data_IF_507422118917
#
_entry.id   IF_507422118917
#
_cell.length_a   1.000
_cell.length_b   1.000
_cell.length_c   1.000
_cell.angle_alpha   90.00
_cell.angle_beta   90.00
_cell.angle_gamma   90.00
#
_symmetry.space_group_name_H-M   'P 1'
#
loop_
_entity.id
_entity.type
_entity.pdbx_description
1 polymer ?
#
# COMPACT_ATOMS: atom_id res chain seq x y z
N UNK A 1 12.70 16.56 -3.33
CA UNK A 1 11.84 16.11 -2.34
C UNK A 1 10.67 14.96 -2.87
N UNK A 2 11.47 13.33 -3.15
CA UNK A 2 11.38 12.39 -4.13
C UNK A 2 9.66 11.78 -3.59
N UNK A 3 9.03 11.13 -4.78
CA UNK A 3 8.31 9.84 -4.04
C UNK A 3 8.67 8.63 -5.09
N UNK A 4 9.00 7.45 -4.14
CA UNK A 4 8.95 6.18 -4.35
C UNK A 4 7.86 5.36 -4.21
N UNK A 5 7.50 4.61 -5.43
CA UNK A 5 6.62 3.64 -5.41
C UNK A 5 6.55 2.57 -4.57
N UNK A 6 5.29 2.81 -3.44
CA UNK A 6 5.99 0.85 -3.36
C UNK A 6 4.76 0.05 -3.07
N UNK A 7 4.89 -1.28 -3.05
CA UNK A 7 4.35 -2.44 -2.98
C UNK A 7 4.77 -2.93 -1.30
N UNK A 8 3.65 -3.44 -0.94
CA UNK A 8 3.44 -4.32 0.49
C UNK A 8 2.35 -5.79 0.75
N UNK A 9 2.67 -6.53 0.86
CA UNK A 9 1.91 -7.89 1.09
C UNK A 9 1.63 -8.21 2.77
N UNK A 10 0.82 -8.20 3.46
CA UNK A 10 1.09 -8.66 4.79
C UNK A 10 -0.56 -9.61 4.87
N UNK A 11 -0.47 -10.43 5.87
CA UNK A 11 -1.63 -11.49 6.39
C UNK A 11 -2.10 -10.50 7.62
N UNK A 12 -3.14 -10.72 7.61
CA UNK A 12 -4.17 -10.03 9.03
C UNK A 12 -5.45 -10.59 8.70
N UNK A 13 -6.20 -10.87 9.72
CA UNK A 13 -8.09 -11.02 10.14
C UNK A 13 -8.78 -9.79 9.11
N UNK A 14 -8.13 -8.78 9.42
CA UNK A 14 -8.62 -7.32 8.82
C UNK A 14 -7.26 -6.85 8.03
N UNK A 15 -7.86 -5.87 7.17
CA UNK A 15 -7.47 -4.85 6.35
C UNK A 15 -6.05 -3.98 7.80
N UNK A 16 -6.76 -3.94 8.41
CA UNK A 16 -6.33 -2.88 9.62
C UNK A 16 -5.04 -3.99 10.28
N UNK A 17 -5.37 -4.56 10.72
CA UNK A 17 -4.53 -5.66 11.19
C UNK A 17 -2.90 -5.92 10.24
N UNK A 18 -3.40 -6.11 9.04
CA UNK A 18 -2.35 -6.49 8.26
C UNK A 18 -1.89 -5.23 7.75
N UNK A 19 -2.11 -3.93 7.46
CA UNK A 19 -2.19 -2.77 7.45
C UNK A 19 -0.84 -2.36 8.19
N UNK A 20 -1.33 -2.77 9.61
CA UNK A 20 -0.52 -2.36 10.98
C UNK A 20 0.76 -3.26 10.66
N UNK A 21 0.59 -4.45 10.47
CA UNK A 21 1.82 -5.59 10.66
C UNK A 21 2.30 -5.06 9.76
N UNK A 22 2.12 -4.57 8.43
CA UNK A 22 3.10 -4.13 7.40
C UNK A 22 3.87 -2.75 7.37
N UNK A 23 3.53 -2.15 8.91
CA UNK A 23 4.32 -1.01 8.97
C UNK A 23 4.74 -1.42 9.77
N UNK A 24 4.84 -2.00 10.58
CA UNK A 24 5.76 -2.78 11.55
C UNK A 24 6.85 -3.64 10.75
N UNK A 25 6.65 -4.34 10.36
CA UNK A 25 7.88 -4.55 9.11
C UNK A 25 8.60 -3.94 8.66
N UNK A 26 7.90 -2.94 8.09
CA UNK A 26 8.42 -1.79 7.20
C UNK A 26 9.29 -0.83 8.30
N UNK A 27 8.80 -0.73 9.45
CA UNK A 27 9.50 0.33 10.34
C UNK A 27 11.08 -0.48 10.80
N UNK A 28 10.78 -2.28 10.97
CA UNK A 28 12.09 -2.60 11.35
C UNK A 28 13.43 -2.64 9.85
N UNK A 29 12.42 -2.90 8.96
CA UNK A 29 13.82 -3.03 8.35
C UNK A 29 14.18 -1.66 7.55
N UNK A 30 13.29 -0.36 7.46
CA UNK A 30 13.98 0.43 6.98
C UNK A 30 13.96 2.02 7.90
N UNK A 31 13.78 1.39 9.55
CA UNK A 31 14.05 2.48 10.55
C UNK A 31 12.79 3.64 10.53
N UNK A 32 12.89 4.30 11.30
CA UNK A 32 11.49 5.10 12.00
C UNK A 32 11.70 6.78 11.64
N UNK A 33 13.15 7.29 10.88
CA UNK A 33 13.27 8.47 10.76
C UNK A 33 12.62 8.98 9.73
N UNK A 34 11.87 8.44 8.77
CA UNK A 34 10.40 8.77 8.20
C UNK A 34 11.62 9.01 6.40
N UNK A 35 10.72 9.42 5.30
CA UNK A 35 11.19 9.11 4.16
C UNK A 35 11.63 7.57 3.78
N UNK A 36 11.17 6.30 3.89
CA UNK A 36 11.55 5.51 3.55
C UNK A 36 11.28 5.17 2.11
N UNK A 37 9.99 5.87 1.75
CA UNK A 37 10.04 5.31 0.57
C UNK A 37 8.83 3.73 0.47
N UNK A 38 8.44 3.51 1.73
CA UNK A 38 7.76 2.06 2.29
C UNK A 38 6.27 2.97 2.77
N UNK A 39 5.82 1.81 2.93
CA UNK A 39 4.20 1.53 3.49
C UNK A 39 4.45 2.18 5.28
N UNK A 40 6.01 2.07 5.72
CA UNK A 40 6.00 2.72 7.17
C UNK A 40 5.38 4.64 7.02
N UNK A 41 5.52 4.85 5.97
CA UNK A 41 5.57 6.23 6.21
C UNK A 41 3.47 6.88 5.79
N UNK A 42 2.86 5.92 5.33
CA UNK A 42 1.30 5.95 4.94
C UNK A 42 0.88 5.65 6.57
N UNK A 43 -0.36 6.49 7.09
CA UNK A 43 -0.62 6.45 8.37
C UNK A 43 -1.92 5.72 8.12
N UNK A 44 -2.60 5.73 6.77
CA UNK A 44 -4.12 5.40 6.82
C UNK A 44 -3.85 4.67 5.67
N UNK A 45 -5.29 3.79 4.95
CA UNK A 45 -5.46 3.13 3.72
C UNK A 45 -6.95 3.17 3.29
N UNK A 46 -6.95 3.17 2.46
CA UNK A 46 -8.31 3.14 1.86
C UNK A 46 -8.61 1.32 0.79
N UNK A 47 -9.80 0.94 0.87
CA UNK A 47 -9.96 0.28 0.09
C UNK A 47 -10.39 -0.13 -1.28
N UNK A 48 -9.83 -0.52 -2.20
CA UNK A 48 -10.12 -0.18 -3.63
C UNK A 48 -10.67 -1.92 -4.27
N UNK A 49 -11.90 -2.01 -4.30
CA UNK A 49 -12.74 -3.43 -4.56
C UNK A 49 -12.30 -4.08 -6.03
N UNK A 50 -11.70 -5.19 -6.05
CA UNK A 50 -11.55 -5.69 -7.75
C UNK A 50 -11.66 -7.55 -7.13
N UNK A 51 -11.68 -7.80 -8.35
CA UNK A 51 -11.59 -9.52 -7.95
C UNK A 51 -10.42 -9.93 -7.28
N UNK A 52 -10.64 -10.98 -6.80
CA UNK A 52 -9.19 -10.79 -5.66
C UNK A 52 -8.44 -12.18 -6.30
N UNK A 53 -8.72 -11.82 -8.05
CA UNK A 53 -7.43 -12.77 -8.84
C UNK A 53 -5.96 -12.05 -9.01
N UNK A 54 -5.05 -12.86 -8.99
CA UNK A 54 -3.62 -12.17 -9.38
C UNK A 54 -3.78 -10.78 -10.51
N UNK A 55 -4.42 -11.62 -11.46
CA UNK A 55 -4.35 -11.05 -12.76
C UNK A 55 -5.37 -9.78 -12.29
N UNK A 56 -6.38 -9.73 -11.97
CA UNK A 56 -7.42 -8.49 -11.57
C UNK A 56 -6.94 -7.97 -10.76
N UNK A 57 -5.67 -8.08 -10.04
CA UNK A 57 -5.08 -7.20 -8.67
C UNK A 57 -4.23 -6.60 -9.69
N UNK A 58 -3.52 -7.28 -10.33
CA UNK A 58 -2.06 -6.37 -11.11
C UNK A 58 -3.12 -5.64 -12.03
N UNK A 59 -3.92 -5.78 -12.52
CA UNK A 59 -4.71 -4.95 -13.63
C UNK A 59 -5.25 -3.65 -12.75
N UNK A 60 -5.69 -3.97 -11.96
CA UNK A 60 -6.12 -2.86 -10.97
C UNK A 60 -5.15 -1.95 -10.02
N UNK A 61 -3.95 -2.44 -10.23
CA UNK A 61 -3.01 -1.60 -9.30
C UNK A 61 -2.68 -0.95 -10.73
N UNK A 62 -2.15 -1.25 -11.34
CA UNK A 62 -1.96 -0.95 -13.00
C UNK A 62 -2.79 0.44 -13.13
N UNK A 63 -3.46 0.48 -13.55
CA UNK A 63 -4.91 1.37 -13.39
C UNK A 63 -4.72 2.22 -12.77
N UNK A 64 -5.11 1.93 -11.21
CA UNK A 64 -5.00 3.08 -10.33
C UNK A 64 -3.88 4.17 -10.34
N UNK A 65 -2.15 2.96 -10.38
CA UNK A 65 -1.06 4.19 -10.28
C UNK A 65 -1.13 4.71 -11.41
N UNK A 66 -1.28 4.33 -13.00
CA UNK A 66 -0.95 5.59 -13.83
C UNK A 66 -2.30 6.40 -13.81
N UNK A 67 -3.25 6.40 -13.29
CA UNK A 67 -3.99 7.56 -12.97
C UNK A 67 -3.64 8.85 -12.40
N UNK A 68 -3.29 9.67 -12.79
CA UNK A 68 -2.54 11.25 -12.23
C UNK A 68 -3.25 11.71 -11.24
N UNK A 69 -4.84 11.82 -11.41
CA UNK A 69 -6.25 12.36 -11.05
C UNK A 69 -6.11 11.89 -9.54
N UNK A 70 -5.63 10.21 -9.84
CA UNK A 70 -6.05 9.17 -8.37
C UNK A 70 -5.50 9.86 -7.25
N UNK A 71 -6.50 9.63 -6.33
CA UNK A 71 -5.68 10.28 -4.69
C UNK A 71 -4.52 9.33 -4.45
N UNK A 72 -3.75 8.52 -4.78
CA UNK A 72 -2.97 7.46 -4.73
C UNK A 72 -1.39 8.13 -5.00
N UNK A 73 -1.90 8.81 -5.82
CA UNK A 73 -1.08 9.73 -6.13
C UNK A 73 -0.38 10.85 -4.85
N UNK A 74 -0.86 11.22 -4.18
CA UNK A 74 -0.64 12.25 -2.32
C UNK A 74 0.50 10.89 -2.22
N UNK A 75 1.69 11.49 -2.12
CA UNK A 75 2.48 10.82 -0.96
C UNK A 75 2.39 10.54 0.21
N UNK A 76 1.77 11.73 0.74
CA UNK A 76 1.71 12.29 2.20
C UNK A 76 -0.34 11.71 2.43
N UNK A 77 -0.75 11.00 1.68
CA UNK A 77 -2.56 10.72 1.37
C UNK A 77 -2.26 9.08 1.86
N UNK A 78 -3.34 8.54 1.44
CA UNK A 78 -3.66 7.19 2.37
C UNK A 78 -3.24 6.12 1.38
N UNK A 79 -2.75 4.86 1.39
CA UNK A 79 -2.01 3.73 0.84
C UNK A 79 -3.57 3.03 0.23
N UNK A 80 -3.81 2.78 -1.03
CA UNK A 80 -4.22 1.81 -1.81
C UNK A 80 -4.27 0.54 -1.14
N UNK A 81 -5.35 -0.39 -0.74
CA UNK A 81 -5.40 -1.31 -0.40
C UNK A 81 -6.07 -2.33 -0.89
N UNK A 82 -5.96 -3.75 -1.54
CA UNK A 82 -6.85 -4.56 -2.61
C UNK A 82 -6.67 -6.17 -1.06
N UNK A 83 -8.16 -6.57 -0.78
CA UNK A 83 -8.20 -7.88 -0.23
C UNK A 83 -7.60 -9.18 -1.66
N UNK A 84 -6.74 -9.56 -1.22
CA UNK A 84 -5.99 -11.00 -2.02
C UNK A 84 -6.82 -12.34 -1.53
N UNK A 85 -6.33 -13.32 -1.57
CA UNK A 85 -6.75 -15.09 -0.93
C UNK A 85 -6.45 -14.92 0.14
N UNK A 86 -6.80 -15.94 0.78
CA UNK A 86 -5.76 -16.25 2.09
C UNK A 86 -5.71 -15.59 3.59
N UNK A 87 -6.86 -14.76 3.21
CA UNK A 87 -6.75 -13.23 4.21
C UNK A 87 -5.30 -12.26 3.82
N UNK A 88 -4.57 -12.44 3.05
CA UNK A 88 -3.59 -11.31 3.08
C UNK A 88 -4.51 -10.33 1.88
N UNK A 89 -3.61 -9.25 1.88
CA UNK A 89 -4.00 -7.72 1.86
C UNK A 89 -2.71 -7.27 0.93
N UNK A 90 -3.09 -6.46 0.21
CA UNK A 90 -2.01 -5.70 -0.72
C UNK A 90 -1.92 -4.30 -0.72
N UNK A 91 -0.83 -3.90 -0.38
CA UNK A 91 -1.29 -2.17 0.15
C UNK A 91 -0.11 -1.44 -1.14
N UNK A 92 -0.44 -0.49 -1.77
CA UNK A 92 0.42 -0.20 -2.64
C UNK A 92 0.21 1.57 -2.76
N UNK A 93 1.39 2.28 -3.32
CA UNK A 93 0.85 3.65 -3.67
C UNK A 93 2.52 4.38 -3.78
N UNK A 94 2.37 5.91 -3.51
CA UNK A 94 3.46 6.61 -3.61
C UNK A 94 3.72 7.00 -1.94
N UNK A 95 4.81 6.88 -1.74
CA UNK A 95 5.19 6.91 -0.19
C UNK A 95 6.82 7.95 -0.44
N UNK A 96 6.66 9.05 0.24
CA UNK A 96 7.78 10.16 0.58
C UNK A 96 9.39 9.34 0.41
N UNK A 97 10.22 9.94 -0.42
CA UNK A 97 11.76 9.19 -0.09
C UNK A 97 12.60 10.78 -0.27
#
# INVERSE_FOLDING_TARGET
MGAMEFESIAKGSTAKEAFQNAREEAFYDYGHSGYTGTIAEKNTFRMIHCECTSEAVSAKMDEVMENESHWIQDKWGPAGCIKLENNEWLFFGFASS
#
